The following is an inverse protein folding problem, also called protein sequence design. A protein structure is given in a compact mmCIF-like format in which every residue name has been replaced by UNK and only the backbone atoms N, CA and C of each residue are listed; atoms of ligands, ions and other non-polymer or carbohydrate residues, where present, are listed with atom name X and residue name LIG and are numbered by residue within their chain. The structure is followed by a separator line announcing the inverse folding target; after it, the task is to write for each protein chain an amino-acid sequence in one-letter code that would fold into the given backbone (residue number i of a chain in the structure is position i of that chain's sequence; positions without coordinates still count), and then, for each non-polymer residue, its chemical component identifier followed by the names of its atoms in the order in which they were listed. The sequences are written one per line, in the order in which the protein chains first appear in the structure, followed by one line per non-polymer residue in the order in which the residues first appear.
data_IF_152595445834
#
_entry.id   IF_152595445834
#
_cell.length_a   1.000
_cell.length_b   1.000
_cell.length_c   1.000
_cell.angle_alpha   90.00
_cell.angle_beta   90.00
_cell.angle_gamma   90.00
#
_symmetry.space_group_name_H-M   'P 1'
#
loop_
_entity.id
_entity.type
_entity.pdbx_description
1 polymer ?
#
# COMPACT_ATOMS: atom_id res chain seq x y z
N UNK A 1 -9.41 -16.03 14.01
CA UNK A 1 -9.90 -15.49 12.86
C UNK A 1 -8.93 -13.85 13.36
N UNK A 2 -9.53 -12.97 14.32
CA UNK A 2 -9.23 -12.28 15.20
C UNK A 2 -7.70 -11.74 15.70
N UNK A 3 -7.11 -13.33 15.93
CA UNK A 3 -6.00 -13.78 16.20
C UNK A 3 -4.43 -12.73 15.05
N UNK A 4 -5.23 -13.80 13.54
CA UNK A 4 -4.73 -13.28 12.18
C UNK A 4 -4.53 -12.13 12.10
N UNK A 5 -5.93 -11.37 12.11
CA UNK A 5 -5.94 -9.91 11.57
C UNK A 5 -5.26 -9.11 12.65
N UNK A 6 -4.84 -9.62 14.18
CA UNK A 6 -4.06 -8.79 14.84
C UNK A 6 -2.36 -9.24 14.43
N UNK A 7 -2.28 -10.31 14.27
CA UNK A 7 -0.73 -10.69 13.74
C UNK A 7 -0.31 -10.06 12.04
N UNK A 8 -1.23 -9.66 11.19
CA UNK A 8 -1.26 -9.10 10.25
C UNK A 8 -1.20 -7.22 9.89
N UNK A 9 -2.11 -6.92 11.68
CA UNK A 9 -1.83 -5.52 11.53
C UNK A 9 -0.42 -5.32 12.89
N UNK A 10 0.26 -6.42 13.59
CA UNK A 10 1.67 -6.40 13.56
C UNK A 10 2.50 -6.46 12.56
N UNK A 11 2.18 -7.13 11.79
CA UNK A 11 3.89 -6.91 10.64
C UNK A 11 3.54 -5.72 9.11
N UNK A 12 1.99 -4.77 9.62
CA UNK A 12 2.64 -3.96 8.95
C UNK A 12 2.85 -2.84 9.86
N UNK A 13 2.87 -2.98 10.90
CA UNK A 13 3.74 -1.68 11.22
C UNK A 13 5.23 -1.94 11.76
N UNK A 14 5.90 -3.20 11.70
CA UNK A 14 6.71 -3.42 11.75
C UNK A 14 7.61 -3.16 10.25
N UNK A 15 8.51 -3.24 9.81
CA UNK A 15 8.84 -3.22 8.46
C UNK A 15 9.17 -4.79 7.97
N UNK A 16 8.13 -5.73 7.92
CA UNK A 16 8.49 -6.70 7.44
C UNK A 16 8.99 -6.99 5.88
N UNK A 17 9.30 -7.48 5.20
CA UNK A 17 9.76 -7.99 4.30
C UNK A 17 8.28 -8.19 3.03
N UNK A 18 8.23 -7.63 2.19
CA UNK A 18 7.37 -7.19 1.32
C UNK A 18 6.57 -8.61 1.09
N UNK A 19 7.03 -9.85 0.59
CA UNK A 19 7.71 -10.83 0.72
C UNK A 19 6.43 -11.66 1.55
N UNK A 20 6.57 -11.22 3.00
CA UNK A 20 6.11 -11.97 4.15
C UNK A 20 4.60 -11.15 4.39
N UNK A 21 4.70 -10.15 4.31
CA UNK A 21 2.99 -9.47 4.20
C UNK A 21 2.51 -10.23 3.11
N UNK A 22 2.66 -10.37 1.83
CA UNK A 22 1.81 -10.98 0.80
C UNK A 22 1.38 -12.55 0.80
N UNK A 23 2.53 -13.40 1.43
CA UNK A 23 1.82 -14.58 2.01
C UNK A 23 0.84 -14.59 3.03
N UNK A 24 1.20 -13.52 4.30
CA UNK A 24 0.31 -13.63 5.48
C UNK A 24 -0.91 -13.24 5.00
N UNK A 25 -1.12 -12.07 4.02
CA UNK A 25 -1.99 -11.78 3.01
C UNK A 25 -2.88 -12.67 2.12
N UNK A 26 -1.94 -13.71 1.55
CA UNK A 26 -2.44 -14.68 1.16
C UNK A 26 -3.57 -15.76 1.91
N UNK A 27 -2.67 -16.34 2.93
CA UNK A 27 -3.43 -17.20 4.07
C UNK A 27 -4.54 -16.67 4.70
N UNK A 28 -4.44 -15.08 5.15
CA UNK A 28 -5.76 -15.04 5.70
C UNK A 28 -6.73 -15.29 4.94
N UNK A 29 -6.46 -14.72 3.32
CA UNK A 29 -7.74 -14.88 2.21
C UNK A 29 -8.57 -16.20 2.04
N UNK A 30 -7.71 -17.25 2.07
CA UNK A 30 -7.90 -18.58 2.19
C UNK A 30 -9.08 -18.85 3.41
N UNK A 31 -8.10 -18.75 5.05
CA UNK A 31 -8.81 -18.76 5.99
C UNK A 31 -10.43 -17.86 6.23
N UNK A 32 -9.97 -16.85 5.61
CA UNK A 32 -11.23 -16.07 5.53
C UNK A 32 -12.67 -16.66 4.42
N UNK A 33 -11.76 -17.00 3.58
CA UNK A 33 -13.29 -17.45 2.66
C UNK A 33 -13.88 -18.94 2.94
N UNK A 34 -12.62 -19.70 3.51
CA UNK A 34 -13.00 -21.34 4.70
C UNK A 34 -14.35 -20.80 5.56
N UNK A 35 -13.99 -19.86 6.35
CA UNK A 35 -14.48 -19.18 7.90
C UNK A 35 -16.24 -18.56 7.01
N UNK A 36 -16.01 -17.92 5.95
CA UNK A 36 -17.56 -17.18 5.39
C UNK A 36 -18.03 -18.32 4.18
N UNK A 37 -17.73 -19.49 4.49
CA UNK A 37 -18.53 -20.76 4.06
C UNK A 37 -18.83 -21.33 5.06
N UNK A 38 -18.25 -21.35 6.58
CA UNK A 38 -18.85 -22.03 7.36
C UNK A 38 -19.78 -20.95 8.12
N UNK A 39 -19.71 -19.57 7.76
CA UNK A 39 -20.46 -19.08 8.63
C UNK A 39 -21.68 -19.07 8.08
N UNK A 40 -21.76 -19.60 6.67
CA UNK A 40 -23.40 -19.82 6.01
C UNK A 40 -24.06 -20.73 7.08
N UNK A 41 -23.56 -22.12 7.33
CA UNK A 41 -24.14 -23.23 7.73
C UNK A 41 -24.42 -22.59 9.30
N UNK A 42 -23.35 -22.27 10.30
CA UNK A 42 -23.72 -21.41 11.19
C UNK A 42 -25.16 -20.71 11.62
N UNK A 43 -25.29 -19.79 10.61
CA UNK A 43 -26.10 -19.01 10.60
C UNK A 43 -27.36 -19.46 10.66
N UNK A 44 -27.19 -20.93 9.54
CA UNK A 44 -28.70 -21.69 8.86
C UNK A 44 -29.24 -22.43 10.23
N UNK A 45 -28.10 -22.58 11.11
CA UNK A 45 -28.86 -23.82 12.53
C UNK A 45 -29.13 -22.69 13.71
N UNK A 46 -29.07 -21.66 13.77
CA UNK A 46 -29.34 -20.10 14.47
C UNK A 46 -31.03 -20.04 14.28
N UNK A 47 -31.36 -19.50 15.39
CA UNK A 47 -32.71 -18.99 15.12
C UNK A 47 -33.17 -17.63 16.06
N UNK A 48 -34.04 -16.61 15.57
CA UNK A 48 -34.43 -15.50 15.86
C UNK A 48 -32.83 -14.51 16.25
N UNK A 49 -32.56 -14.10 17.77
CA UNK A 49 -31.91 -12.76 17.63
C UNK A 49 -30.64 -13.93 17.85
N UNK A 50 -30.23 -14.99 18.41
CA UNK A 50 -29.07 -15.50 17.98
C UNK A 50 -28.22 -15.45 16.67
N UNK A 51 -29.63 -15.83 15.10
CA UNK A 51 -29.15 -15.76 14.39
C UNK A 51 -28.65 -14.63 14.00
N UNK A 52 -29.68 -13.35 14.43
CA UNK A 52 -29.27 -12.22 14.16
C UNK A 52 -28.22 -11.87 14.39
N UNK A 53 -27.71 -12.06 15.96
CA UNK A 53 -26.47 -11.88 16.68
C UNK A 53 -25.64 -12.17 16.15
N UNK A 54 -25.07 -13.23 15.36
CA UNK A 54 -24.67 -13.67 14.42
C UNK A 54 -24.32 -13.55 13.34
N UNK A 55 -24.97 -12.70 12.43
CA UNK A 55 -24.80 -12.30 11.19
C UNK A 55 -24.44 -10.92 11.48
N UNK A 56 -24.79 -10.43 12.66
CA UNK A 56 -24.02 -9.16 12.73
C UNK A 56 -22.37 -8.96 13.16
N UNK A 57 -22.28 -10.11 13.83
CA UNK A 57 -21.12 -10.59 14.35
C UNK A 57 -20.26 -10.66 12.90
N UNK A 58 -20.67 -11.00 12.23
CA UNK A 58 -19.90 -11.66 10.83
C UNK A 58 -19.65 -10.41 10.28
N UNK A 59 -20.87 -9.14 9.98
CA UNK A 59 -20.75 -8.13 9.34
C UNK A 59 -19.47 -7.51 9.81
N UNK A 60 -19.47 -7.45 11.46
CA UNK A 60 -18.54 -6.63 11.68
C UNK A 60 -16.78 -7.27 11.43
N UNK A 61 -17.22 -8.42 11.26
CA UNK A 61 -15.78 -9.22 10.82
C UNK A 61 -15.27 -9.07 9.92
N UNK A 62 -16.59 -8.89 8.77
CA UNK A 62 -16.17 -8.80 7.07
C UNK A 62 -15.50 -7.28 7.02
N UNK A 63 -16.41 -6.05 7.53
CA UNK A 63 -15.95 -5.17 7.50
C UNK A 63 -14.25 -4.54 7.84
N UNK A 64 -14.09 -5.04 9.31
CA UNK A 64 -12.29 -5.35 9.50
C UNK A 64 -11.49 -5.91 8.98
N UNK A 65 -11.87 -7.17 8.65
CA UNK A 65 -11.00 -7.48 7.19
C UNK A 65 -10.83 -6.98 5.85
N UNK A 66 -11.86 -6.85 5.42
CA UNK A 66 -11.99 -5.86 4.25
C UNK A 66 -10.97 -4.69 4.54
N UNK A 67 -10.81 -3.97 5.56
CA UNK A 67 -10.13 -2.50 5.93
C UNK A 67 -8.55 -2.94 5.72
N UNK A 68 -8.55 -4.23 6.99
CA UNK A 68 -7.52 -4.50 7.34
C UNK A 68 -6.63 -5.41 6.11
N UNK A 69 -6.98 -5.29 5.05
CA UNK A 69 -6.52 -5.88 3.54
C UNK A 69 -5.80 -4.58 3.16
N UNK A 70 -6.90 -4.28 2.94
CA UNK A 70 -6.79 -2.36 2.28
C UNK A 70 -5.50 -1.69 2.68
N UNK A 71 -5.37 -1.62 4.22
CA UNK A 71 -4.14 -1.05 4.89
C UNK A 71 -3.04 -1.96 4.58
N UNK A 72 -3.16 -2.84 4.69
CA UNK A 72 -1.73 -4.21 4.58
C UNK A 72 -0.79 -3.93 2.91
N UNK A 73 -2.29 -4.14 2.10
CA UNK A 73 -1.82 -3.50 0.47
C UNK A 73 -1.43 -1.73 0.62
N UNK A 74 -1.92 -1.18 1.51
CA UNK A 74 -1.45 0.04 0.98
C UNK A 74 0.28 0.11 0.88
N UNK A 75 0.35 0.19 2.76
CA UNK A 75 1.94 -0.35 3.03
C UNK A 75 2.63 -0.82 2.12
N UNK A 76 2.07 -2.40 1.56
CA UNK A 76 3.11 -3.02 1.01
C UNK A 76 3.45 -2.03 -0.35
N UNK A 77 2.65 -0.84 -1.37
CA UNK A 77 2.86 0.01 -2.06
C UNK A 77 3.88 0.87 -1.60
N UNK A 78 3.47 1.34 -0.60
CA UNK A 78 4.20 2.27 0.41
C UNK A 78 5.88 1.97 0.52
N UNK A 79 6.39 0.53 1.13
CA UNK A 79 7.08 0.03 0.84
C UNK A 79 7.94 -0.26 -0.12
N UNK A 80 7.51 -0.54 -1.47
CA UNK A 80 8.25 -0.71 -2.56
C UNK A 80 9.00 0.53 -3.24
N UNK A 81 8.19 1.56 -3.17
CA UNK A 81 8.89 2.85 -3.40
C UNK A 81 7.72 3.68 -4.58
N UNK A 82 6.85 2.64 -4.89
CA UNK A 82 5.91 3.24 -5.67
C UNK A 82 4.95 3.90 -4.97
N UNK A 83 5.01 5.03 -4.74
CA UNK A 83 4.66 6.27 -4.25
C UNK A 83 3.29 6.69 -5.52
N UNK A 84 2.19 7.17 -4.76
CA UNK A 84 1.16 8.06 -5.65
C UNK A 84 1.81 8.76 -6.53
N UNK A 85 1.92 8.40 -7.83
CA UNK A 85 2.16 9.30 -8.74
C UNK A 85 1.36 10.40 -8.84
N UNK A 86 1.78 11.46 -8.00
CA UNK A 86 0.96 12.89 -7.70
C UNK A 86 1.05 13.17 -6.14
N UNK A 87 2.06 13.34 -5.83
CA UNK A 87 1.84 14.53 -4.64
C UNK A 87 3.15 15.45 -4.56
N UNK A 88 3.40 16.84 -4.93
CA UNK A 88 4.40 17.62 -4.11
C UNK A 88 4.23 18.19 -3.06
N UNK A 89 4.57 17.82 -2.26
CA UNK A 89 4.62 18.33 -0.97
C UNK A 89 6.36 18.93 -0.76
N UNK A 90 6.77 19.88 -0.38
CA UNK A 90 7.79 20.68 -0.03
C UNK A 90 7.95 20.47 1.09
N UNK A 91 8.40 19.74 2.00
CA UNK A 91 9.24 20.14 3.47
C UNK A 91 10.28 21.34 3.81
N UNK A 92 9.49 21.63 4.41
CA UNK A 92 10.72 23.07 5.03
C UNK A 92 11.35 22.24 6.35
N UNK A 93 12.33 22.27 6.89
CA UNK A 93 12.68 22.27 8.31
C UNK A 93 13.64 21.18 8.53
N UNK A 94 15.06 21.59 8.12
CA UNK A 94 16.34 20.53 8.24
C UNK A 94 16.58 20.33 9.54
N UNK A 95 17.47 19.54 10.46
CA UNK A 95 19.03 19.24 9.81
C UNK A 95 19.81 17.72 9.28
N UNK A 96 20.71 17.92 8.38
CA UNK A 96 21.33 17.16 7.54
C UNK A 96 22.20 16.39 8.91
N UNK A 97 22.44 15.16 8.29
CA UNK A 97 23.94 14.31 8.62
C UNK A 97 24.81 14.50 7.92
N UNK A 98 26.18 15.05 7.90
CA UNK A 98 26.72 14.95 6.50
C UNK A 98 27.27 13.90 6.05
N UNK A 99 27.14 13.29 5.20
CA UNK A 99 28.00 12.87 4.22
C UNK A 99 28.67 13.72 3.18
N UNK A 100 29.66 14.37 3.52
CA UNK A 100 30.59 14.45 2.34
C UNK A 100 31.61 13.37 1.89
N UNK A 101 30.55 13.30 0.35
CA UNK A 101 30.97 12.55 -0.70
C UNK A 101 31.05 13.13 -1.77
N UNK A 102 31.95 13.55 -2.82
CA UNK A 102 31.42 13.49 -4.08
C UNK A 102 30.33 14.83 -4.63
N UNK A 103 30.42 16.32 -4.82
CA UNK A 103 29.62 16.98 -5.64
C UNK A 103 29.63 16.43 -6.83
N UNK A 104 28.94 15.89 -7.56
CA UNK A 104 28.18 16.01 -9.04
C UNK A 104 28.28 17.36 -9.41
N UNK A 105 28.93 16.71 -10.95
CA UNK A 105 29.09 18.14 -11.61
C UNK A 105 27.57 18.66 -11.87
N UNK A 106 27.20 19.82 -11.57
CA UNK A 106 26.07 20.96 -12.01
C UNK A 106 25.53 20.54 -13.35
N UNK A 107 25.19 19.36 -13.77
CA UNK A 107 24.45 19.56 -14.56
C UNK A 107 23.03 20.50 -15.24
N UNK A 108 22.87 21.46 -15.48
CA UNK A 108 21.97 22.46 -15.71
C UNK A 108 21.34 21.83 -17.18
N UNK A 109 20.45 21.21 -16.76
CA UNK A 109 18.62 20.84 -17.78
C UNK A 109 18.90 21.78 -18.75
N UNK A 110 18.73 21.87 -20.08
CA UNK A 110 18.58 22.99 -20.57
C UNK A 110 16.80 23.18 -20.59
N UNK A 111 16.53 24.16 -20.30
CA UNK A 111 14.63 24.73 -20.41
C UNK A 111 14.05 24.89 -21.67
N UNK A 112 13.23 24.39 -22.61
CA UNK A 112 12.40 24.43 -23.30
C UNK A 112 11.23 25.47 -23.05
N UNK A 113 11.72 26.59 -24.06
CA UNK A 113 10.26 28.16 -24.07
C UNK A 113 9.20 28.13 -24.48
N UNK A 114 8.53 26.78 -24.34
CA UNK A 114 7.64 26.71 -24.52
C UNK A 114 6.74 27.05 -26.66
N UNK A 115 7.66 27.17 -27.25
CA UNK A 115 7.67 27.77 -28.63
C UNK A 115 8.21 25.98 -29.34
N UNK A 116 6.82 25.51 -30.08
CA UNK A 116 6.67 24.28 -30.76
C UNK A 116 7.83 24.12 -32.14
N UNK A 117 7.93 25.29 -32.29
CA UNK A 117 8.46 25.38 -33.91
C UNK A 117 10.49 25.12 -33.35
N UNK A 118 10.95 25.32 -32.17
CA UNK A 118 11.98 25.20 -31.40
C UNK A 118 12.38 23.87 -30.99
N UNK A 119 11.14 22.98 -30.91
CA UNK A 119 10.88 21.72 -30.21
C UNK A 119 12.05 20.42 -30.26
N UNK A 120 12.21 20.19 -32.26
CA UNK A 120 13.09 19.83 -32.88
C UNK A 120 14.64 20.00 -32.63
N UNK A 121 14.98 21.41 -32.24
CA UNK A 121 16.44 21.60 -31.96
C UNK A 121 16.72 21.60 -30.24
N UNK A 122 15.20 21.88 -29.32
CA UNK A 122 15.78 21.37 -28.28
C UNK A 122 16.24 19.99 -27.78
N UNK A 123 15.37 18.94 -28.69
CA UNK A 123 15.40 17.36 -28.41
C UNK A 123 16.85 17.22 -28.56
N UNK A 124 17.02 17.61 -30.09
CA UNK A 124 18.45 16.95 -30.40
C UNK A 124 19.67 17.16 -29.30
N UNK A 125 19.30 17.68 -28.32
CA UNK A 125 20.41 18.28 -26.96
C UNK A 125 20.64 16.80 -26.26
N UNK A 126 19.81 16.13 -26.20
CA UNK A 126 19.59 14.68 -25.45
C UNK A 126 19.56 13.31 -26.08
N UNK A 127 20.02 13.53 -27.87
CA UNK A 127 20.22 12.92 -28.69
C UNK A 127 21.62 13.24 -29.09
N UNK A 128 22.30 13.71 -28.56
CA UNK A 128 24.37 13.50 -28.52
C UNK A 128 24.44 12.69 -27.77
N UNK A 129 24.65 11.50 -28.37
CA UNK A 129 25.91 10.45 -27.68
C UNK A 129 27.07 10.50 -26.76
#
# INVERSE_FOLDING_TARGET
LNRLLAELDGLCIRSADVLEVEEQISLLEESFRAADALQTEVELDLDGEERQAAIDDWALCRQNYREGKVRARARMIEARGEGPIGSSSVSAGMPAVRSSNGRLPEITLPKFTGKVLEFPSFWAQFEAN
#
